data_IF_081760038265
#
_entry.id   IF_081760038265
#
_cell.length_a   1.000
_cell.length_b   1.000
_cell.length_c   1.000
_cell.angle_alpha   90.00
_cell.angle_beta   90.00
_cell.angle_gamma   90.00
#
_symmetry.space_group_name_H-M   'P 1'
#
loop_
_entity.id
_entity.type
_entity.pdbx_description
1 polymer ?
#
# COMPACT_ATOMS: atom_id res chain seq x y z
N UNK A 1 -12.61 -16.67 15.19
CA UNK A 1 -13.39 -16.01 14.23
C UNK A 1 -13.41 -14.22 14.29
N UNK A 2 -13.69 -13.80 15.37
CA UNK A 2 -13.69 -12.33 16.09
C UNK A 2 -12.16 -11.56 16.24
N UNK A 3 -11.54 -12.34 16.70
CA UNK A 3 -9.95 -12.50 17.02
C UNK A 3 -9.35 -12.07 15.56
N UNK A 4 -9.50 -13.17 14.77
CA UNK A 4 -8.95 -13.05 13.45
C UNK A 4 -8.82 -11.85 12.33
N UNK A 5 -10.00 -11.74 11.97
CA UNK A 5 -10.68 -10.42 11.27
C UNK A 5 -10.42 -9.03 11.88
N UNK A 6 -10.53 -9.19 12.83
CA UNK A 6 -9.86 -7.77 13.75
C UNK A 6 -8.16 -7.94 13.52
N UNK A 7 -7.34 -8.68 13.58
CA UNK A 7 -6.13 -8.64 13.66
C UNK A 7 -5.67 -8.55 11.84
N UNK A 8 -5.87 -8.58 11.70
CA UNK A 8 -6.40 -8.74 9.62
C UNK A 8 -6.52 -6.91 9.09
N UNK A 9 -7.37 -6.88 9.94
CA UNK A 9 -7.92 -5.21 10.06
C UNK A 9 -6.80 -4.09 10.60
N UNK A 10 -6.03 -4.59 11.56
CA UNK A 10 -5.23 -4.18 12.58
C UNK A 10 -3.80 -4.33 11.43
N UNK A 11 -3.49 -5.12 10.93
CA UNK A 11 -2.44 -5.29 10.31
C UNK A 11 -2.09 -4.08 8.98
N UNK A 12 -3.13 -4.31 8.38
CA UNK A 12 -3.68 -3.36 7.35
C UNK A 12 -3.30 -1.90 7.72
N UNK A 13 -4.16 -2.06 8.83
CA UNK A 13 -4.16 -0.10 9.50
C UNK A 13 -2.29 0.23 9.62
N UNK A 14 -2.07 -0.90 10.59
CA UNK A 14 -0.13 -0.38 10.86
C UNK A 14 0.97 -0.54 10.19
N UNK A 15 0.38 -1.75 8.85
CA UNK A 15 1.26 -1.37 7.89
C UNK A 15 0.75 0.00 6.62
N UNK A 16 -0.02 0.11 6.64
CA UNK A 16 -0.44 1.75 5.77
C UNK A 16 0.05 2.90 6.78
N UNK A 17 -0.31 2.81 8.33
CA UNK A 17 0.57 3.91 9.20
C UNK A 17 1.99 3.79 8.64
N UNK A 18 2.63 2.82 9.22
CA UNK A 18 4.00 3.12 9.26
C UNK A 18 4.80 3.09 7.35
N UNK A 19 4.30 2.74 6.40
CA UNK A 19 4.28 3.15 5.00
C UNK A 19 4.01 4.86 4.75
N UNK A 20 3.06 5.63 5.36
CA UNK A 20 2.86 6.28 5.39
C UNK A 20 3.59 7.74 5.87
N UNK A 21 4.28 7.03 7.24
CA UNK A 21 5.32 7.56 8.16
C UNK A 21 6.47 7.60 6.88
N UNK A 22 7.15 6.80 6.19
CA UNK A 22 8.49 6.96 5.39
C UNK A 22 8.07 7.67 4.15
N UNK A 23 6.01 7.92 3.59
CA UNK A 23 6.29 8.47 2.41
C UNK A 23 5.88 9.78 2.87
N UNK A 24 5.82 10.21 3.70
CA UNK A 24 5.76 12.10 4.74
C UNK A 24 7.22 12.43 4.73
N UNK A 25 8.30 11.06 5.33
CA UNK A 25 9.54 11.66 5.19
C UNK A 25 10.44 11.79 3.86
N UNK A 26 9.81 10.47 2.90
CA UNK A 26 10.82 10.51 1.87
C UNK A 26 11.09 11.67 1.06
N UNK A 27 10.28 12.82 0.77
CA UNK A 27 10.91 13.84 0.38
C UNK A 27 11.79 14.58 0.38
N UNK A 28 11.44 14.67 1.73
CA UNK A 28 13.17 15.37 2.76
C UNK A 28 14.53 15.03 2.49
N UNK A 29 14.41 13.82 1.52
CA UNK A 29 15.21 13.01 1.41
C UNK A 29 15.62 12.74 -0.26
N UNK A 30 15.16 13.79 -0.86
CA UNK A 30 15.25 14.13 -2.44
C UNK A 30 14.60 13.19 -2.93
N UNK A 31 13.67 12.05 -2.94
CA UNK A 31 12.02 11.14 -3.76
C UNK A 31 11.11 12.32 -4.27
N UNK A 32 10.62 11.95 -4.73
CA UNK A 32 9.31 11.95 -5.35
C UNK A 32 8.25 12.13 -4.37
N UNK A 33 7.36 13.10 -4.00
CA UNK A 33 6.06 12.55 -3.50
C UNK A 33 5.27 12.06 -3.87
N UNK A 34 4.94 11.10 -2.96
CA UNK A 34 3.61 9.74 -3.16
C UNK A 34 3.24 9.90 -2.36
N UNK A 35 1.67 10.55 -2.83
CA UNK A 35 0.75 10.61 -1.47
C UNK A 35 -0.23 10.16 -1.98
N UNK A 36 -0.89 9.08 -1.88
CA UNK A 36 -2.05 8.06 -2.48
C UNK A 36 -3.37 8.64 -1.88
N UNK A 37 -3.26 9.41 -0.94
CA UNK A 37 -4.84 9.93 -0.54
C UNK A 37 -4.85 11.31 -1.30
N UNK A 38 -3.63 12.03 -1.74
CA UNK A 38 -3.88 12.99 -2.26
C UNK A 38 -4.40 12.84 -3.76
N UNK A 39 -3.89 11.98 -4.37
CA UNK A 39 -4.15 11.25 -5.41
C UNK A 39 -4.89 11.03 -5.98
N UNK A 40 -5.88 9.66 -5.02
CA UNK A 40 -7.16 9.39 -4.85
C UNK A 40 -8.27 10.78 -4.55
N UNK A 41 -7.85 11.18 -3.82
CA UNK A 41 -9.14 12.38 -3.74
C UNK A 41 -8.97 13.32 -4.54
N UNK A 42 -7.74 13.46 -5.40
CA UNK A 42 -7.64 14.62 -6.82
C UNK A 42 -8.37 13.90 -8.19
N UNK A 43 -8.05 12.93 -8.14
CA UNK A 43 -8.63 12.15 -9.07
C UNK A 43 -10.22 11.67 -9.27
N UNK A 44 -10.65 11.79 -7.99
CA UNK A 44 -12.03 11.40 -7.65
C UNK A 44 -13.33 12.75 -7.42
N UNK A 45 -12.13 13.60 -7.38
CA UNK A 45 -12.67 15.13 -7.33
C UNK A 45 -13.70 15.19 -5.47
N UNK A 46 -13.13 14.56 -4.91
CA UNK A 46 -13.68 14.00 -3.13
C UNK A 46 -12.64 15.01 -2.48
N UNK A 47 -13.15 15.04 -0.94
CA UNK A 47 -12.45 16.24 -0.01
C UNK A 47 -11.35 15.15 0.52
N UNK A 48 -10.09 15.70 0.63
CA UNK A 48 -8.64 15.09 1.19
C UNK A 48 -9.08 14.52 2.23
N UNK A 49 -10.25 14.16 3.53
CA UNK A 49 -10.02 13.54 4.18
C UNK A 49 -11.06 12.02 3.86
N UNK A 50 -11.73 12.22 2.39
CA UNK A 50 -11.72 10.85 1.85
C UNK A 50 -10.67 10.40 1.42
N UNK A 51 -9.94 11.52 0.66
CA UNK A 51 -9.04 10.48 -0.12
C UNK A 51 -8.00 9.34 1.42
N UNK A 52 -7.63 10.02 2.58
CA UNK A 52 -7.07 9.12 3.58
C UNK A 52 -7.92 7.87 3.75
N UNK A 53 -9.21 8.10 3.72
CA UNK A 53 -10.13 7.25 4.30
C UNK A 53 -9.69 5.74 3.18
N UNK A 54 -9.65 6.44 1.88
CA UNK A 54 -9.93 5.28 0.89
C UNK A 54 -7.99 4.95 1.11
N UNK A 55 -6.93 5.77 1.44
CA UNK A 55 -6.09 5.02 1.41
C UNK A 55 -5.73 3.73 2.69
N UNK A 56 -6.58 3.78 3.55
CA UNK A 56 -6.29 2.93 4.72
C UNK A 56 -7.62 1.95 4.09
N UNK A 57 -8.46 2.13 3.65
CA UNK A 57 -9.13 0.89 2.84
C UNK A 57 -8.30 0.11 2.42
N UNK A 58 -7.87 0.65 1.42
CA UNK A 58 -6.79 -0.02 0.34
C UNK A 58 -5.85 -0.96 0.76
N UNK A 59 -5.55 -0.21 2.00
CA UNK A 59 -4.36 -0.86 3.12
C UNK A 59 -5.28 -1.81 4.06
N UNK A 60 -6.44 -1.69 4.21
CA UNK A 60 -7.34 -3.18 4.89
C UNK A 60 -7.14 -4.21 3.87
N UNK A 61 -7.72 -3.90 2.29
CA UNK A 61 -8.51 -4.71 1.80
C UNK A 61 -6.86 -4.97 1.09
N UNK A 62 -5.87 -5.04 1.34
CA UNK A 62 -4.34 -5.79 1.04
C UNK A 62 -4.21 -6.55 2.09
N UNK A 63 -4.05 -6.34 3.33
CA UNK A 63 -3.97 -7.16 4.31
C UNK A 63 -5.32 -8.48 4.28
N UNK A 64 -6.81 -8.44 3.86
CA UNK A 64 -7.50 -9.44 3.48
C UNK A 64 -7.11 -10.21 2.30
N UNK A 65 -6.22 -9.36 1.18
CA UNK A 65 -6.25 -10.20 0.04
C UNK A 65 -4.94 -11.14 0.88
N UNK A 66 -4.11 -10.80 1.53
CA UNK A 66 -2.74 -11.47 1.92
C UNK A 66 -2.90 -12.65 2.73
N UNK A 67 -4.40 -12.88 3.72
CA UNK A 67 -4.40 -13.50 4.15
C UNK A 67 -5.14 -14.49 3.41
N UNK A 68 -6.14 -14.14 2.81
CA UNK A 68 -7.18 -15.18 2.05
C UNK A 68 -6.61 -15.77 0.63
N UNK A 69 -5.78 -14.78 -0.17
CA UNK A 69 -5.42 -15.39 -1.53
C UNK A 69 -3.56 -15.52 -1.34
N UNK A 70 -3.07 -14.57 -0.88
CA UNK A 70 -1.67 -14.78 -1.11
C UNK A 70 -0.72 -15.85 0.12
N UNK A 71 -1.00 -15.61 1.11
CA UNK A 71 -0.49 -16.69 2.23
C UNK A 71 -1.01 -18.43 1.74
N UNK A 72 -2.41 -18.57 1.59
CA UNK A 72 -2.65 -20.09 1.70
C UNK A 72 -1.91 -20.56 0.20
N UNK A 73 -0.81 -19.52 -1.13
CA UNK A 73 -1.03 -20.11 -2.23
C UNK A 73 0.92 -19.52 -2.27
N UNK A 74 1.35 -19.25 -1.47
CA UNK A 74 2.89 -18.93 -1.21
C UNK A 74 3.73 -19.68 0.39
N UNK A 75 4.85 -20.66 -0.16
CA UNK A 75 4.94 -21.36 1.13
C UNK A 75 6.28 -20.38 0.98
N UNK A 76 6.32 -19.20 1.63
CA UNK A 76 7.59 -18.70 2.48
C UNK A 76 7.90 -18.86 4.22
N UNK A 77 8.76 -20.19 4.20
CA UNK A 77 8.63 -19.64 5.87
C UNK A 77 9.47 -18.30 6.55
N UNK A 78 9.71 -17.71 6.15
CA UNK A 78 10.59 -16.39 6.75
C UNK A 78 9.56 -15.49 6.61
N UNK A 79 9.00 -14.68 7.76
CA UNK A 79 8.20 -13.71 7.17
C UNK A 79 8.55 -12.14 6.84
N UNK A 80 10.01 -12.08 7.12
CA UNK A 80 10.26 -10.93 6.18
C UNK A 80 10.86 -11.90 4.85
N UNK A 81 11.12 -12.26 4.92
CA UNK A 81 10.86 -12.79 3.04
C UNK A 81 9.99 -12.68 2.34
N UNK A 82 8.80 -13.29 3.00
CA UNK A 82 7.27 -13.43 3.18
C UNK A 82 6.71 -12.18 2.62
N UNK A 83 6.72 -11.05 3.70
CA UNK A 83 6.55 -9.66 3.07
C UNK A 83 7.10 -8.80 2.39
N UNK A 84 8.48 -8.96 2.41
CA UNK A 84 9.24 -8.40 0.83
C UNK A 84 8.36 -9.30 -0.13
N UNK A 85 8.15 -10.21 -0.44
CA UNK A 85 7.55 -10.65 -1.74
C UNK A 85 6.33 -10.10 -1.92
N UNK A 86 5.06 -10.01 -0.36
CA UNK A 86 3.79 -9.77 -0.55
C UNK A 86 4.03 -8.03 -0.75
N UNK A 87 4.89 -7.51 -0.27
CA UNK A 87 5.10 -5.87 -0.62
C UNK A 87 5.22 -5.49 -2.02
N UNK A 88 5.77 -6.69 -2.91
CA UNK A 88 6.11 -6.40 -4.26
C UNK A 88 4.28 -7.26 -5.21
N UNK A 89 3.75 -8.08 -4.57
CA UNK A 89 3.05 -8.32 -5.45
C UNK A 89 1.95 -7.04 -5.32
N UNK A 90 1.65 -6.52 -3.85
CA UNK A 90 0.56 -5.48 -3.48
C UNK A 90 1.19 -3.93 -4.09
N UNK A 91 2.49 -3.93 -4.25
CA UNK A 91 2.79 -2.75 -5.70
C UNK A 91 2.76 -3.26 -6.61
N UNK A 92 2.14 -4.24 -7.12
CA UNK A 92 1.58 -4.10 -8.89
C UNK A 92 0.40 -4.21 -8.83
N UNK A 93 -0.42 -4.37 -7.85
CA UNK A 93 -1.78 -4.50 -7.11
C UNK A 93 -1.80 -3.00 -7.51
N UNK A 94 -1.28 -2.22 -6.64
CA UNK A 94 -1.38 -0.77 -7.09
C UNK A 94 -1.46 -0.29 -8.16
N UNK A 95 -0.69 -0.29 -8.65
CA UNK A 95 -0.03 0.08 -10.02
C UNK A 95 -0.96 -0.59 -10.98
N UNK A 96 -1.80 -1.34 -11.19
CA UNK A 96 -3.10 -1.91 -11.95
C UNK A 96 -3.97 -0.93 -11.74
N UNK A 97 -4.75 -0.89 -10.13
CA UNK A 97 -5.50 0.01 -9.66
C UNK A 97 -5.01 1.24 -10.36
N UNK A 98 -3.98 1.92 -9.62
CA UNK A 98 -4.02 3.08 -10.70
C UNK A 98 -3.79 3.32 -12.48
N UNK A 99 -3.70 2.58 -12.93
CA UNK A 99 -3.46 2.04 -14.20
C UNK A 99 -5.55 2.66 -14.97
N UNK A 100 -6.22 1.36 -14.11
CA UNK A 100 -7.59 1.37 -13.76
C UNK A 100 -8.10 2.77 -13.89
N UNK A 101 -7.33 3.84 -12.71
CA UNK A 101 -8.49 4.81 -12.55
C UNK A 101 -7.89 5.60 -13.26
N UNK A 102 -6.90 5.41 -14.06
CA UNK A 102 -6.62 6.49 -15.10
C UNK A 102 -7.07 6.54 -16.30
N UNK A 103 -7.61 4.98 -16.68
CA UNK A 103 -8.43 4.51 -18.02
C UNK A 103 -9.69 5.26 -17.82
N UNK A 104 -10.77 5.68 -16.15
CA UNK A 104 -11.31 5.87 -16.25
C UNK A 104 -11.99 7.43 -15.19
N UNK A 105 -10.91 7.79 -14.82
CA UNK A 105 -10.74 8.90 -14.70
C UNK A 105 -9.39 9.97 -14.88
N UNK A 106 -9.41 11.73 -15.04
CA UNK A 106 -8.31 12.33 -15.39
C UNK A 106 -7.38 12.55 -14.03
N UNK A 107 -5.96 11.90 -14.25
CA UNK A 107 -5.00 11.95 -12.96
C UNK A 107 -4.40 12.87 -12.75
N UNK A 108 -4.23 13.43 -11.80
CA UNK A 108 -3.41 14.40 -11.51
C UNK A 108 -2.47 14.49 -11.68
N UNK A 109 -1.58 15.50 -11.95
CA UNK A 109 0.10 15.63 -12.34
C UNK A 109 0.57 14.89 -10.89
N UNK A 110 1.92 13.71 -11.32
CA UNK A 110 2.71 13.02 -10.43
C UNK A 110 4.10 13.57 -10.40
N UNK A 111 4.38 14.07 -9.18
CA UNK A 111 6.28 14.47 -9.28
C UNK A 111 7.08 13.18 -9.61
N UNK A 112 8.18 13.94 -10.21
CA UNK A 112 9.40 12.93 -10.46
C UNK A 112 9.36 12.10 -11.22
N UNK A 113 10.64 11.98 -11.95
CA UNK A 113 10.59 10.83 -12.94
C UNK A 113 10.38 9.41 -12.35
N UNK A 114 9.99 8.77 -13.99
CA UNK A 114 8.95 7.52 -13.60
C UNK A 114 9.88 6.54 -12.84
N UNK A 115 11.30 5.99 -13.01
CA UNK A 115 12.12 5.03 -12.18
C UNK A 115 11.87 5.85 -10.71
N UNK A 116 12.29 6.84 -10.57
CA UNK A 116 12.25 7.52 -8.90
C UNK A 116 10.77 7.04 -7.66
N UNK A 117 9.72 7.52 -8.97
CA UNK A 117 8.73 7.15 -8.61
C UNK A 117 8.10 5.97 -7.90
N UNK A 118 9.03 4.45 -8.53
CA UNK A 118 8.95 3.30 -8.63
C UNK A 118 9.26 2.62 -7.86
N UNK A 119 10.62 3.62 -7.45
CA UNK A 119 11.54 3.14 -6.14
C UNK A 119 11.02 3.47 -5.05
N UNK A 120 10.10 4.61 -5.11
CA UNK A 120 9.94 5.34 -3.57
C UNK A 120 8.53 4.41 -3.31
N UNK A 121 7.75 3.89 -4.58
CA UNK A 121 6.43 3.07 -4.06
C UNK A 121 6.89 1.52 -3.53
N UNK A 122 8.14 1.06 -4.50
CA UNK A 122 8.59 -0.39 -4.03
C UNK A 122 8.96 -0.04 -2.45
N UNK A 123 9.73 0.91 -2.20
CA UNK A 123 9.87 1.27 -0.53
C UNK A 123 8.84 0.95 0.21
N UNK A 124 8.33 1.61 -0.12
CA UNK A 124 6.83 1.81 0.77
C UNK A 124 5.36 0.77 1.11
N UNK A 125 5.64 -0.07 -0.41
CA UNK A 125 4.82 -1.62 -0.52
C UNK A 125 5.85 -2.14 0.29
N UNK A 126 7.45 -2.65 0.15
CA UNK A 126 7.86 -3.76 0.81
C UNK A 126 7.63 -3.46 2.87
N UNK A 127 7.77 -2.16 2.87
CA UNK A 127 7.61 -1.79 4.48
C UNK A 127 6.21 -2.05 5.06
N UNK A 128 4.85 -1.84 3.73
CA UNK A 128 3.76 -2.08 4.43
C UNK A 128 3.91 -3.66 4.55
N UNK A 129 4.39 -4.37 3.81
CA UNK A 129 4.39 -5.44 3.10
C UNK A 129 5.17 -6.82 4.58
N UNK A 130 5.84 -5.92 4.98
CA UNK A 130 6.56 -6.90 5.97
C UNK A 130 6.15 -5.99 7.23
N UNK A 131 5.16 -5.16 7.89
CA UNK A 131 4.72 -4.87 8.64
C UNK A 131 3.26 -5.71 8.85
N UNK A 132 3.12 -6.16 7.58
CA UNK A 132 1.75 -6.57 7.73
C UNK A 132 1.80 -8.11 8.26
N UNK A 133 2.43 -8.66 7.14
CA UNK A 133 2.90 -10.03 7.56
C UNK A 133 3.41 -10.25 9.04
N UNK A 134 3.99 -9.38 9.44
CA UNK A 134 4.88 -9.59 10.71
C UNK A 134 3.63 -9.88 11.61
N UNK A 135 2.67 -8.51 11.60
CA UNK A 135 1.43 -8.48 12.76
C UNK A 135 0.28 -9.64 12.34
N UNK A 136 -0.26 -10.35 11.19
CA UNK A 136 -0.32 -11.48 10.93
C UNK A 136 1.06 -12.68 11.53
N UNK A 137 1.62 -12.63 11.76
CA UNK A 137 2.11 -14.26 12.24
C UNK A 137 2.72 -15.10 11.29
N UNK A 138 1.82 -15.63 9.92
CA UNK A 138 2.04 -16.35 8.75
C UNK A 138 2.05 -16.33 7.22
#
# INVERSE_FOLDING_TARGET
MKSELTQFILAGILGTVVMTIIMLVAPHMGMPEMAPWKLLAGTLNVPIAVGWILHFIMGILFALFYEYVFAPKVNISNLFLKGIAFGIVALILAQIGMEVLGMLFEMPPMDGSMPMRLLAMLIGHVVFGVVTVKVIGK
#
